data_IF_572610245230
#
_entry.id   IF_572610245230
#
_cell.length_a   1.000
_cell.length_b   1.000
_cell.length_c   1.000
_cell.angle_alpha   90.00
_cell.angle_beta   90.00
_cell.angle_gamma   90.00
#
_symmetry.space_group_name_H-M   'P 1'
#
loop_
_entity.id
_entity.type
_entity.pdbx_description
1 polymer ?
#
# COMPACT_ATOMS: atom_id res chain seq x y z
N UNK A 1 34.15 7.52 16.03
CA UNK A 1 33.46 7.03 14.76
C UNK A 1 31.61 7.99 15.32
N UNK A 2 31.36 8.16 14.18
CA UNK A 2 29.65 9.07 14.18
C UNK A 2 29.19 8.37 14.89
N UNK A 3 29.05 7.12 15.12
CA UNK A 3 28.43 5.98 15.80
C UNK A 3 28.67 6.39 17.23
N UNK A 4 29.72 6.43 18.12
CA UNK A 4 29.96 6.62 19.22
C UNK A 4 29.17 8.12 19.82
N UNK A 5 29.76 9.23 18.69
CA UNK A 5 28.86 10.54 19.20
C UNK A 5 27.64 10.61 19.24
N UNK A 6 26.81 9.53 18.17
CA UNK A 6 25.18 9.65 18.55
C UNK A 6 25.00 8.99 19.14
N UNK A 7 25.57 8.56 20.12
CA UNK A 7 24.82 7.08 21.56
C UNK A 7 25.39 8.23 22.50
N UNK A 8 26.56 8.80 22.67
CA UNK A 8 26.97 9.30 23.47
C UNK A 8 25.59 10.98 24.07
N UNK A 9 25.37 11.22 22.66
CA UNK A 9 23.68 12.37 23.17
C UNK A 9 22.94 11.75 22.98
N UNK A 10 22.67 10.53 22.57
CA UNK A 10 21.13 10.06 22.26
C UNK A 10 20.69 8.79 23.05
N UNK A 11 21.66 8.11 23.87
CA UNK A 11 21.95 6.86 24.32
C UNK A 11 22.43 5.40 24.27
N UNK A 12 22.88 4.48 24.58
CA UNK A 12 23.41 3.66 24.28
C UNK A 12 22.76 2.25 23.19
N UNK A 13 23.20 2.07 22.35
CA UNK A 13 22.49 1.38 21.50
C UNK A 13 21.77 1.57 20.37
N UNK A 14 21.41 3.45 20.02
CA UNK A 14 20.65 4.04 19.16
C UNK A 14 21.00 3.58 17.67
N UNK A 15 22.27 3.37 17.60
CA UNK A 15 22.38 2.81 16.28
C UNK A 15 23.36 1.85 16.24
N UNK A 16 23.59 1.35 15.08
CA UNK A 16 24.84 0.19 14.91
C UNK A 16 25.60 0.85 13.69
N UNK A 17 27.00 0.29 13.60
CA UNK A 17 28.50 0.91 13.06
C UNK A 17 27.60 1.20 11.69
N UNK A 18 27.11 -0.59 11.41
CA UNK A 18 26.85 -0.68 9.77
C UNK A 18 25.78 0.60 9.43
N UNK A 19 24.55 0.81 10.19
CA UNK A 19 23.77 1.71 9.89
C UNK A 19 24.35 3.20 9.30
N UNK A 20 25.18 3.73 10.32
CA UNK A 20 26.31 4.82 10.17
C UNK A 20 27.01 4.92 8.79
N UNK A 21 27.84 3.33 8.87
CA UNK A 21 28.15 3.12 7.29
C UNK A 21 27.57 3.61 5.93
N UNK A 22 26.72 3.21 6.24
CA UNK A 22 25.37 3.18 4.85
C UNK A 22 24.97 4.66 4.65
N UNK A 23 25.25 5.37 5.97
CA UNK A 23 24.50 6.88 5.69
C UNK A 23 25.98 7.39 4.79
N UNK A 24 26.98 7.13 5.84
CA UNK A 24 28.06 7.89 5.26
C UNK A 24 28.44 7.01 3.16
N UNK A 25 28.19 6.31 2.74
CA UNK A 25 27.87 6.04 1.70
C UNK A 25 26.71 6.22 0.73
N UNK A 26 25.51 6.56 1.35
CA UNK A 26 24.49 7.86 0.62
C UNK A 26 24.75 9.10 0.39
N UNK A 27 25.50 9.74 1.50
CA UNK A 27 25.85 11.37 1.78
C UNK A 27 27.12 11.24 0.59
N UNK A 28 27.81 10.28 0.21
CA UNK A 28 29.11 10.02 -0.57
C UNK A 28 28.55 10.42 -2.32
N UNK A 29 27.54 9.13 -1.99
CA UNK A 29 26.48 9.61 -3.71
C UNK A 29 26.19 10.96 -3.86
N UNK A 30 26.18 11.97 -2.80
CA UNK A 30 25.22 13.25 -3.21
C UNK A 30 23.80 13.00 -2.56
N UNK A 31 23.23 11.51 -2.04
CA UNK A 31 21.90 11.29 -1.33
C UNK A 31 21.87 12.11 -0.41
N UNK A 32 21.34 13.22 0.05
CA UNK A 32 21.03 13.37 1.69
C UNK A 32 19.66 13.13 2.18
N UNK A 33 18.70 12.50 1.31
CA UNK A 33 17.08 12.60 1.11
C UNK A 33 17.10 11.59 3.19
N UNK A 34 16.30 12.43 3.90
CA UNK A 34 16.04 11.42 4.83
C UNK A 34 15.13 10.32 5.04
N UNK A 35 14.27 10.62 3.68
CA UNK A 35 13.32 9.46 3.21
C UNK A 35 13.93 8.07 2.90
N UNK A 36 13.23 7.22 3.82
CA UNK A 36 13.14 5.42 3.10
C UNK A 36 12.95 5.40 1.73
N UNK A 37 13.78 5.13 0.91
CA UNK A 37 13.56 4.20 -0.63
C UNK A 37 12.16 3.47 -0.65
N UNK A 38 11.42 3.39 -1.37
CA UNK A 38 10.46 2.79 -1.74
C UNK A 38 10.68 1.56 -1.54
N UNK A 39 9.70 0.81 -0.58
CA UNK A 39 10.17 -1.43 0.51
C UNK A 39 9.59 -1.85 -1.17
N UNK A 40 10.67 -2.77 -1.60
CA UNK A 40 10.18 -3.42 -2.21
C UNK A 40 9.35 -4.23 -1.53
N UNK A 41 8.17 -5.01 -2.49
CA UNK A 41 6.80 -4.93 -1.88
C UNK A 41 5.77 -4.20 -1.71
N UNK A 42 5.89 -2.81 -1.30
CA UNK A 42 5.04 -2.03 -1.57
C UNK A 42 3.88 -2.04 -2.59
N UNK A 43 2.80 -1.94 -2.27
CA UNK A 43 2.08 -2.12 -3.50
C UNK A 43 1.92 -0.76 -3.92
N UNK A 44 2.29 -0.95 -5.35
CA UNK A 44 2.34 0.48 -6.57
C UNK A 44 1.27 1.28 -5.78
N UNK A 45 1.32 2.33 -5.73
CA UNK A 45 0.15 3.35 -5.67
C UNK A 45 -0.88 3.21 -6.52
N UNK A 46 -1.93 2.11 -6.89
CA UNK A 46 -2.83 2.71 -7.18
C UNK A 46 -3.67 3.59 -7.48
N UNK A 47 -3.25 4.84 -8.16
CA UNK A 47 -4.15 6.11 -7.94
C UNK A 47 -5.57 5.96 -7.52
N UNK A 48 -5.81 6.15 -6.25
CA UNK A 48 -7.59 6.59 -5.71
C UNK A 48 -8.40 6.78 -6.75
N UNK A 49 -8.26 7.77 -7.62
CA UNK A 49 -8.92 8.14 -8.80
C UNK A 49 -9.59 7.16 -9.52
N UNK A 50 -8.71 6.31 -10.40
CA UNK A 50 -8.71 5.29 -11.38
C UNK A 50 -9.48 4.13 -10.34
N UNK A 51 -9.58 4.07 -9.36
CA UNK A 51 -10.55 3.28 -8.62
C UNK A 51 -12.34 3.94 -8.56
N UNK A 52 -11.61 5.19 -8.04
CA UNK A 52 -13.04 5.78 -7.92
C UNK A 52 -13.84 5.66 -9.25
N UNK A 53 -13.58 6.31 -10.03
CA UNK A 53 -13.82 6.51 -11.52
C UNK A 53 -14.61 5.30 -12.15
N UNK A 54 -14.11 4.42 -12.00
CA UNK A 54 -14.36 2.71 -12.00
C UNK A 54 -16.27 2.46 -10.97
N UNK A 55 -16.13 3.75 -10.59
CA UNK A 55 -17.54 2.92 -9.40
C UNK A 55 -18.90 1.96 -9.90
N UNK A 56 -18.67 1.88 -11.32
CA UNK A 56 -19.68 1.36 -12.19
C UNK A 56 -19.29 -0.18 -12.84
N UNK A 57 -18.09 -0.29 -12.11
CA UNK A 57 -17.82 -1.46 -12.78
C UNK A 57 -17.12 -2.70 -11.80
N UNK A 58 -17.02 -4.07 -12.00
CA UNK A 58 -16.86 -4.70 -11.41
C UNK A 58 -15.29 -4.52 -10.98
N UNK A 59 -15.02 -5.46 -9.74
CA UNK A 59 -13.55 -5.46 -9.18
C UNK A 59 -13.01 -6.26 -10.20
N UNK A 60 -13.27 -7.39 -11.34
CA UNK A 60 -12.49 -8.03 -12.09
C UNK A 60 -12.01 -7.06 -13.21
N UNK A 61 -13.17 -6.19 -13.47
CA UNK A 61 -12.82 -5.26 -14.74
C UNK A 61 -11.83 -4.51 -14.87
N UNK A 62 -12.12 -3.53 -13.29
CA UNK A 62 -10.68 -2.70 -12.70
C UNK A 62 -9.69 -3.61 -12.61
N UNK A 63 -9.25 -4.17 -11.99
CA UNK A 63 -8.53 -5.10 -12.15
C UNK A 63 -7.73 -5.73 -13.73
N UNK A 64 -8.85 -5.88 -14.70
CA UNK A 64 -8.19 -6.33 -16.10
C UNK A 64 -7.65 -4.64 -16.72
N UNK A 65 -8.02 -3.63 -16.74
CA UNK A 65 -7.72 -2.14 -17.03
C UNK A 65 -6.55 -2.11 -16.29
N UNK A 66 -6.71 -2.04 -14.64
CA UNK A 66 -4.99 -1.51 -14.31
C UNK A 66 -3.97 -3.08 -13.77
N UNK A 67 -4.53 -4.16 -15.26
CA UNK A 67 -3.04 -5.20 -14.83
C UNK A 67 -3.05 -5.58 -14.04
N UNK A 68 -3.90 -5.18 -12.48
CA UNK A 68 -3.50 -5.99 -11.40
C UNK A 68 -4.37 -6.81 -10.74
N UNK A 69 -4.26 -7.87 -9.77
CA UNK A 69 -4.68 -8.79 -9.53
C UNK A 69 -6.11 -8.27 -8.81
N UNK A 70 -6.90 -8.97 -9.12
CA UNK A 70 -8.54 -8.81 -8.12
C UNK A 70 -8.32 -8.27 -7.01
N UNK A 71 -7.55 -9.18 -6.03
CA UNK A 71 -7.28 -9.56 -4.85
C UNK A 71 -6.27 -7.99 -4.27
N UNK A 72 -5.71 -7.34 -5.15
CA UNK A 72 -5.35 -5.91 -5.07
C UNK A 72 -6.25 -5.02 -4.94
N UNK A 73 -7.38 -4.84 -5.96
CA UNK A 73 -8.28 -3.83 -6.29
C UNK A 73 -9.11 -4.00 -4.84
N UNK A 74 -9.61 -5.20 -4.25
CA UNK A 74 -10.19 -5.69 -3.13
C UNK A 74 -9.60 -4.62 -2.13
N UNK A 75 -8.34 -5.40 -1.71
CA UNK A 75 -7.70 -4.80 -0.64
C UNK A 75 -7.56 -3.15 -0.75
N UNK A 76 -7.72 -2.63 -1.74
CA UNK A 76 -7.94 -0.74 -1.85
C UNK A 76 -9.24 -0.38 -2.15
N UNK A 77 -9.95 -1.22 -2.20
CA UNK A 77 -11.69 -0.51 -2.16
C UNK A 77 -11.86 -0.71 -0.44
N UNK A 78 -10.92 -2.02 0.70
CA UNK A 78 -11.16 -1.55 1.73
C UNK A 78 -10.92 -0.66 2.43
N UNK A 79 -9.33 -0.26 2.10
CA UNK A 79 -8.90 1.00 2.36
C UNK A 79 -9.52 2.15 2.55
N UNK A 80 -10.08 2.66 1.41
CA UNK A 80 -11.04 3.23 0.58
C UNK A 80 -12.43 3.58 1.27
N UNK A 81 -12.63 2.32 2.25
CA UNK A 81 -13.73 2.10 2.79
C UNK A 81 -14.91 1.82 1.72
N UNK A 82 -14.61 1.30 0.90
CA UNK A 82 -15.88 0.62 -0.13
C UNK A 82 -16.48 -1.06 0.30
N UNK A 83 -17.25 -0.69 0.79
CA UNK A 83 -18.31 -2.31 1.13
C UNK A 83 -18.60 -2.81 -0.23
N UNK A 84 -18.02 -4.01 -0.55
CA UNK A 84 -18.57 -4.90 -1.43
C UNK A 84 -20.08 -5.37 -0.80
N UNK A 85 -21.39 -4.71 -1.24
CA UNK A 85 -22.97 -5.19 -0.93
C UNK A 85 -23.06 -6.08 -1.92
N UNK A 86 -22.48 -7.48 -1.13
CA UNK A 86 -23.69 -8.82 -1.97
C UNK A 86 -25.02 -8.25 -1.39
N UNK A 87 -25.75 -8.05 -2.77
CA UNK A 87 -27.18 -7.57 -3.03
C UNK A 87 -27.36 -9.51 -2.60
N UNK A 88 -27.90 -9.83 -1.55
CA UNK A 88 -28.14 -11.45 -1.30
C UNK A 88 -29.34 -11.79 -2.61
N UNK A 89 -29.87 -12.07 -2.99
CA UNK A 89 -31.28 -12.59 -4.32
C UNK A 89 -32.01 -12.64 -3.16
N UNK A 90 -32.90 -11.82 -3.70
CA UNK A 90 -34.51 -11.80 -2.92
C UNK A 90 -35.18 -13.04 -3.91
N UNK A 91 -35.02 -13.98 -3.11
CA UNK A 91 -35.90 -15.06 -3.86
C UNK A 91 -36.96 -14.41 -5.03
N UNK A 92 -37.31 -14.79 -5.82
CA UNK A 92 -38.70 -14.25 -6.39
C UNK A 92 -39.61 -15.57 -6.08
N UNK A 93 -40.13 -14.94 -5.04
CA UNK A 93 -41.70 -15.90 -4.88
C UNK A 93 -42.69 -15.59 -6.11
N UNK A 94 -42.11 -16.81 -6.78
CA UNK A 94 -43.04 -17.39 -7.88
C UNK A 94 -44.67 -17.35 -7.78
N UNK A 95 -45.81 -16.87 -7.62
CA UNK A 95 -46.88 -17.03 -7.38
C UNK A 95 -46.66 -18.21 -8.32
N UNK A 96 -47.88 -19.17 -7.74
CA UNK A 96 -48.73 -20.12 -8.53
C UNK A 96 -49.80 -20.31 -7.44
N UNK A 97 -51.36 -20.47 -8.27
CA UNK A 97 -52.64 -21.08 -7.55
C UNK A 97 -53.39 -20.26 -7.04
N UNK A 98 -54.63 -19.85 -7.05
CA UNK A 98 -55.62 -20.42 -7.86
C UNK A 98 -56.86 -19.55 -8.51
#
# INVERSE_FOLDING_TARGET
KASKKICEVYGENVIEECVCQKWFARFRSGDFSLHDSPRSGQPQEIDNEQIKNNSRYTTREVAQELQVSKTTVENRLHQLGYVSRLEKPHELSGQPNT
#
